data_IF_429298835098
#
_entry.id   IF_429298835098
#
_cell.length_a   1.000
_cell.length_b   1.000
_cell.length_c   1.000
_cell.angle_alpha   90.00
_cell.angle_beta   90.00
_cell.angle_gamma   90.00
#
_symmetry.space_group_name_H-M   'P 1'
#
loop_
_entity.id
_entity.type
_entity.pdbx_description
1 polymer ?
#
# COMPACT_ATOMS: atom_id res chain seq x y z
N UNK A 1 8.33 -2.48 -0.63
CA UNK A 1 7.75 -1.94 -1.99
C UNK A 1 7.73 -0.64 -2.13
N UNK A 2 8.31 -0.23 -3.15
CA UNK A 2 8.40 1.17 -3.93
C UNK A 2 7.44 1.59 -4.62
N UNK A 3 7.41 2.53 -5.04
CA UNK A 3 6.08 3.29 -5.82
C UNK A 3 6.78 3.06 -7.11
N UNK A 4 7.90 3.11 -7.30
CA UNK A 4 8.88 2.96 -8.62
C UNK A 4 8.75 1.59 -9.05
N UNK A 5 8.83 0.55 -8.44
CA UNK A 5 8.84 -0.82 -8.95
C UNK A 5 7.40 -1.48 -9.23
N UNK A 6 6.39 -0.15 -9.36
CA UNK A 6 5.29 -0.60 -10.12
C UNK A 6 5.02 -0.02 -11.72
N UNK A 7 4.82 -0.66 -12.55
CA UNK A 7 4.74 -0.67 -13.81
C UNK A 7 3.21 0.08 -14.04
N UNK A 8 3.58 1.30 -14.45
CA UNK A 8 2.22 2.18 -15.05
C UNK A 8 1.43 2.37 -13.64
N UNK A 9 0.22 2.96 -14.01
CA UNK A 9 -0.69 3.71 -12.94
C UNK A 9 -0.47 4.98 -13.12
N UNK A 10 0.21 5.99 -13.56
CA UNK A 10 0.81 7.25 -12.71
C UNK A 10 -0.09 8.20 -12.36
N UNK A 11 -1.26 8.29 -13.05
CA UNK A 11 -2.42 8.71 -12.89
C UNK A 11 -2.97 8.77 -11.24
N UNK A 12 -2.92 6.78 -10.62
CA UNK A 12 -3.61 6.21 -9.48
C UNK A 12 -2.81 6.89 -8.58
N UNK A 13 -1.08 6.29 -9.00
CA UNK A 13 0.05 6.60 -7.93
C UNK A 13 -0.34 8.49 -7.66
N UNK A 14 -0.39 9.15 -9.09
CA UNK A 14 -0.28 10.60 -8.06
C UNK A 14 -1.51 10.86 -7.69
N UNK A 15 -2.63 10.92 -7.45
CA UNK A 15 -3.70 10.78 -6.93
C UNK A 15 -3.58 9.85 -4.93
N UNK A 16 -2.80 8.83 -5.18
CA UNK A 16 -2.87 8.01 -3.69
C UNK A 16 -1.28 8.98 -3.20
N UNK A 17 -0.51 9.60 -3.84
CA UNK A 17 0.68 10.26 -3.11
C UNK A 17 -0.19 12.10 -2.55
N UNK A 18 -1.01 12.60 -3.77
CA UNK A 18 -1.28 13.77 -3.54
C UNK A 18 -2.86 14.05 -1.85
N UNK A 19 -3.29 12.60 -2.33
CA UNK A 19 -3.99 12.17 -1.01
C UNK A 19 -3.44 11.97 0.44
N UNK A 20 -2.34 11.23 0.50
CA UNK A 20 -1.11 11.10 1.68
C UNK A 20 -0.76 12.63 1.83
N UNK A 21 0.07 13.57 1.15
CA UNK A 21 0.36 14.58 1.34
C UNK A 21 -0.75 15.76 1.72
N UNK A 22 -2.06 15.30 1.76
CA UNK A 22 -3.08 16.66 1.78
C UNK A 22 -3.32 16.32 2.94
N UNK A 23 -2.91 15.13 3.89
CA UNK A 23 -3.71 14.26 5.05
C UNK A 23 -4.87 14.03 4.46
N UNK A 24 -5.28 13.76 3.56
CA UNK A 24 -6.93 12.91 3.42
C UNK A 24 -7.13 11.73 2.71
N UNK A 25 -6.50 10.77 3.20
CA UNK A 25 -6.76 9.83 3.21
C UNK A 25 -7.87 8.96 3.76
N UNK A 26 -8.42 7.96 2.63
CA UNK A 26 -9.98 7.78 3.12
C UNK A 26 -9.40 6.26 3.93
N UNK A 27 -11.10 6.34 5.24
CA UNK A 27 -10.23 4.72 6.35
C UNK A 27 -10.72 3.30 5.75
N UNK A 28 -10.78 3.54 4.45
CA UNK A 28 -11.07 2.35 3.06
C UNK A 28 -10.85 2.25 1.86
N UNK A 29 -9.94 2.06 1.33
CA UNK A 29 -9.61 1.86 -0.29
C UNK A 29 -10.12 0.37 -0.95
N UNK A 30 -10.67 0.18 -1.87
CA UNK A 30 -10.56 -0.99 -2.45
C UNK A 30 -10.16 -0.69 -3.91
N UNK A 31 -8.98 -1.73 -4.21
CA UNK A 31 -8.04 -1.68 -5.65
C UNK A 31 -8.97 -2.91 -6.06
N UNK A 32 -9.14 -2.55 -7.64
CA UNK A 32 -9.94 -3.64 -8.37
C UNK A 32 -8.74 -3.40 -9.57
N UNK A 33 -8.55 -5.02 -9.75
CA UNK A 33 -7.18 -4.97 -11.16
C UNK A 33 -7.67 -6.73 -11.48
N UNK A 34 -7.03 -6.86 -12.81
CA UNK A 34 -6.91 -8.23 -13.04
C UNK A 34 -5.63 -8.86 -12.17
N UNK A 35 -5.31 -10.24 -12.45
CA UNK A 35 -4.31 -10.88 -11.74
C UNK A 35 -3.14 -10.44 -13.25
N UNK A 36 -1.54 -9.98 -12.24
CA UNK A 36 -0.84 -9.31 -12.89
C UNK A 36 -0.90 -8.01 -12.89
N UNK A 37 -1.88 -7.23 -12.44
CA UNK A 37 -1.96 -6.04 -12.65
C UNK A 37 -0.92 -5.02 -11.58
N UNK A 38 -0.33 -5.68 -10.98
CA UNK A 38 0.43 -4.77 -9.54
C UNK A 38 -0.37 -4.29 -8.39
N UNK A 39 -1.58 -4.58 -8.15
CA UNK A 39 -2.99 -4.21 -7.44
C UNK A 39 -2.06 -4.40 -5.53
N UNK A 40 -1.68 -5.41 -5.65
CA UNK A 40 -1.19 -5.38 -4.35
C UNK A 40 0.10 -4.86 -4.20
N UNK A 41 0.95 -4.43 -4.59
CA UNK A 41 2.34 -3.78 -4.64
C UNK A 41 1.62 -2.47 -4.22
N UNK A 42 0.81 -2.00 -5.52
CA UNK A 42 0.53 -0.32 -4.98
C UNK A 42 -0.32 -0.18 -4.06
N UNK A 43 -1.01 -1.14 -3.21
CA UNK A 43 -1.78 -1.44 -1.90
C UNK A 43 -0.62 -1.54 -1.06
N UNK A 44 0.26 -2.34 -1.25
CA UNK A 44 1.97 -1.87 -0.30
C UNK A 44 2.62 -1.06 -0.01
N UNK A 45 2.76 -0.62 -1.23
CA UNK A 45 3.48 1.00 -1.56
C UNK A 45 2.73 1.66 -0.82
N UNK A 46 1.32 1.83 -1.19
CA UNK A 46 0.06 2.95 -0.15
C UNK A 46 1.07 3.04 1.37
N UNK A 47 0.28 1.78 1.75
CA UNK A 47 -0.05 1.45 3.00
C UNK A 47 1.42 1.85 3.89
N UNK A 48 2.74 1.54 3.32
CA UNK A 48 4.42 1.46 3.26
C UNK A 48 4.17 3.43 3.66
N UNK A 49 4.21 4.30 2.88
CA UNK A 49 3.82 5.61 2.80
C UNK A 49 3.39 6.30 3.72
N UNK A 50 2.35 5.67 4.22
CA UNK A 50 1.28 6.14 5.01
C UNK A 50 2.12 5.78 6.56
N UNK A 51 2.07 4.54 6.72
CA UNK A 51 2.68 4.40 7.98
C UNK A 51 3.95 4.96 8.20
N UNK A 52 5.05 4.94 6.96
CA UNK A 52 6.47 6.19 7.32
C UNK A 52 6.42 7.53 7.61
N UNK A 53 5.20 8.27 7.35
CA UNK A 53 4.96 9.48 7.69
C UNK A 53 4.66 9.66 9.48
N UNK A 54 4.04 8.12 9.96
CA UNK A 54 3.84 8.28 10.99
C UNK A 54 5.38 8.06 11.84
N UNK A 55 5.87 6.88 11.47
CA UNK A 55 7.47 7.06 11.82
C UNK A 55 8.19 6.53 10.51
N UNK A 56 9.35 6.83 10.73
CA UNK A 56 10.50 7.12 9.88
C UNK A 56 11.03 5.52 9.33
N UNK A 57 11.36 5.01 10.51
CA UNK A 57 11.71 2.97 10.23
C UNK A 57 10.60 2.89 10.16
N UNK A 58 9.10 3.22 9.91
CA UNK A 58 7.90 2.06 9.93
C UNK A 58 8.53 1.43 8.22
N UNK A 59 9.24 2.41 7.76
CA UNK A 59 9.33 1.92 5.70
C UNK A 59 9.70 0.27 5.61
N UNK A 60 11.19 0.62 6.29
CA UNK A 60 12.00 -1.03 6.03
C UNK A 60 11.06 -2.21 7.43
N UNK A 61 10.73 -2.27 8.02
CA UNK A 61 9.55 -2.75 8.49
C UNK A 61 8.47 -3.47 7.89
N UNK A 62 7.70 -2.41 6.81
CA UNK A 62 7.02 -2.91 6.05
C UNK A 62 7.51 -3.85 4.89
N UNK A 63 8.22 -3.62 4.18
CA UNK A 63 9.48 -3.83 3.43
C UNK A 63 9.59 -5.51 3.48
N UNK A 64 9.75 -5.62 4.99
CA UNK A 64 10.05 -7.17 5.44
C UNK A 64 8.60 -7.78 6.07
N UNK A 65 7.44 -7.08 5.82
CA UNK A 65 5.95 -7.26 6.25
C UNK A 65 6.16 -7.87 7.60
N UNK A 66 6.75 -7.40 8.19
CA UNK A 66 6.95 -7.00 9.67
C UNK A 66 6.70 -6.42 10.44
N UNK A 67 5.62 -5.12 10.01
CA UNK A 67 5.93 -3.83 10.91
C UNK A 67 3.82 -4.45 11.63
N UNK A 68 4.05 -4.27 12.83
CA UNK A 68 3.16 -4.26 14.63
C UNK A 68 1.65 -3.75 13.72
N UNK A 69 1.91 -2.77 12.98
CA UNK A 69 0.20 -2.21 12.61
C UNK A 69 0.00 -2.85 11.27
N UNK A 70 0.60 -3.63 10.15
CA UNK A 70 0.55 -4.24 9.22
C UNK A 70 -0.22 -5.60 9.45
N UNK A 71 -1.57 -5.18 9.04
CA UNK A 71 -2.28 -6.59 9.07
C UNK A 71 -2.30 -7.00 7.47
N UNK A 72 -2.11 -9.06 7.30
CA UNK A 72 -2.82 -8.98 6.41
C UNK A 72 -4.14 -10.23 6.56
N UNK A 73 -5.32 -10.24 5.87
CA UNK A 73 -6.23 -11.00 6.38
C UNK A 73 -6.35 -11.95 4.93
N UNK A 74 -6.36 -13.22 5.25
CA UNK A 74 -6.60 -13.90 3.84
C UNK A 74 -8.08 -14.70 4.02
N UNK A 75 -8.51 -15.39 3.20
CA UNK A 75 -9.35 -16.39 3.58
C UNK A 75 -8.79 -17.30 3.64
N UNK A 76 -9.07 -18.41 5.07
CA UNK A 76 -9.05 -19.70 5.34
C UNK A 76 -9.61 -20.54 4.87
N UNK A 77 -9.27 -21.50 3.55
CA UNK A 77 -10.19 -22.56 2.99
C UNK A 77 -9.83 -23.52 4.26
N UNK A 78 -11.08 -23.86 4.92
CA UNK A 78 -11.40 -25.17 5.64
C UNK A 78 -11.68 -26.53 4.48
N UNK A 79 -11.33 -27.18 4.38
CA UNK A 79 -11.33 -28.55 3.69
C UNK A 79 -12.12 -29.18 4.82
#
# INVERSE_FOLDING_TARGET
>A
MNWEHIAGQENLKKLLRDSIDENRVSHAQLFVGKEGYGTFPLALAYAREILQREHEHAASKVEHLNHLDLHFSFPRLYR
#
